data_IF_265908210039
#
_entry.id   IF_265908210039
#
_cell.length_a   1.000
_cell.length_b   1.000
_cell.length_c   1.000
_cell.angle_alpha   90.00
_cell.angle_beta   90.00
_cell.angle_gamma   90.00
#
_symmetry.space_group_name_H-M   'P 1'
#
loop_
_entity.id
_entity.type
_entity.pdbx_description
1 polymer ?
#
# COMPACT_ATOMS: atom_id res chain seq x y z
N UNK A 1 65.15 63.73 26.66
CA UNK A 1 65.64 62.73 25.14
C UNK A 1 65.28 61.42 25.27
N UNK A 2 64.46 60.98 24.65
CA UNK A 2 63.70 60.14 23.25
C UNK A 2 64.84 59.48 22.90
N UNK A 3 64.41 58.01 22.87
CA UNK A 3 64.55 56.86 21.71
C UNK A 3 63.10 56.05 21.37
N UNK A 4 62.90 56.30 20.36
CA UNK A 4 61.51 55.79 19.73
C UNK A 4 61.32 54.44 19.65
N UNK A 5 60.07 54.01 19.65
CA UNK A 5 58.79 52.80 19.40
C UNK A 5 59.37 52.50 17.98
N UNK A 6 59.05 51.35 17.29
CA UNK A 6 57.78 50.92 16.31
C UNK A 6 57.13 49.55 16.70
N UNK A 7 56.22 49.51 17.19
CA UNK A 7 55.37 48.28 16.07
C UNK A 7 55.39 47.41 15.24
N UNK A 8 55.38 45.78 15.37
CA UNK A 8 54.98 45.29 14.12
C UNK A 8 53.78 44.39 14.85
N UNK A 9 52.16 44.63 14.16
CA UNK A 9 51.52 43.93 12.89
C UNK A 9 51.51 42.71 12.99
N UNK A 10 50.08 42.22 13.33
CA UNK A 10 49.91 40.86 12.90
C UNK A 10 49.54 40.27 11.54
N UNK A 11 49.67 38.66 11.17
CA UNK A 11 49.04 38.16 9.83
C UNK A 11 48.26 37.47 10.12
N UNK A 12 47.46 37.06 9.61
CA UNK A 12 46.60 35.91 9.50
C UNK A 12 46.33 34.14 9.58
N UNK A 13 45.54 34.33 10.61
CA UNK A 13 45.53 32.73 11.28
C UNK A 13 45.24 31.74 9.41
N UNK A 14 46.04 31.20 9.30
CA UNK A 14 45.81 29.83 8.51
C UNK A 14 44.34 28.71 8.75
N UNK A 15 43.36 29.03 7.62
CA UNK A 15 42.19 27.89 7.61
C UNK A 15 42.49 26.53 6.81
N UNK A 16 42.03 26.01 8.08
CA UNK A 16 42.60 24.24 8.02
C UNK A 16 41.51 23.88 6.97
N UNK A 17 42.26 22.98 5.84
CA UNK A 17 41.90 22.41 4.55
C UNK A 17 41.33 21.04 5.06
N UNK A 18 39.86 21.30 4.76
CA UNK A 18 39.28 20.09 5.28
C UNK A 18 40.43 18.39 4.25
N UNK A 19 40.32 17.58 5.00
CA UNK A 19 41.27 16.02 4.55
C UNK A 19 40.64 15.31 3.72
N UNK A 20 41.58 14.49 2.90
CA UNK A 20 40.98 13.96 1.63
C UNK A 20 39.82 12.79 1.39
N UNK A 21 39.49 12.30 2.81
CA UNK A 21 38.06 11.43 3.13
C UNK A 21 37.05 12.70 3.05
N UNK A 22 36.71 13.38 3.02
CA UNK A 22 35.65 14.51 2.97
C UNK A 22 35.17 14.59 1.62
N UNK A 23 36.48 15.01 0.57
CA UNK A 23 36.11 15.12 -0.44
C UNK A 23 36.21 13.90 -1.57
N UNK A 24 36.27 12.78 -0.56
CA UNK A 24 36.10 11.36 -2.08
C UNK A 24 34.77 11.14 -1.43
N UNK A 25 34.22 10.97 0.14
CA UNK A 25 32.61 10.67 -0.14
C UNK A 25 31.75 11.68 -0.53
N UNK A 26 32.03 13.40 -0.56
CA UNK A 26 31.05 14.08 -1.32
C UNK A 26 30.99 14.07 -3.13
N UNK A 27 32.73 13.06 -3.62
CA UNK A 27 32.54 13.33 -4.75
C UNK A 27 31.96 11.26 -5.38
N UNK A 28 31.89 10.91 -4.34
CA UNK A 28 30.75 9.34 -4.68
C UNK A 28 29.56 10.21 -4.57
N UNK A 29 28.88 10.61 -4.07
CA UNK A 29 27.68 11.48 -3.44
C UNK A 29 27.39 11.90 -4.87
N UNK A 30 28.37 12.72 -5.40
CA UNK A 30 27.96 13.77 -6.56
C UNK A 30 27.95 12.43 -7.88
N UNK A 31 28.75 11.56 -7.60
CA UNK A 31 28.36 10.32 -8.98
C UNK A 31 27.57 9.55 -9.07
N UNK A 32 26.66 9.60 -7.83
CA UNK A 32 25.70 8.80 -7.58
C UNK A 32 24.26 9.73 -8.04
N UNK A 33 24.31 10.83 -7.55
CA UNK A 33 23.37 11.94 -8.09
C UNK A 33 23.44 12.32 -9.50
N UNK A 34 24.23 12.41 -10.39
CA UNK A 34 25.01 12.12 -11.25
C UNK A 34 24.48 11.07 -12.46
N UNK A 35 24.65 9.94 -11.61
CA UNK A 35 23.88 8.59 -12.40
C UNK A 35 22.45 8.67 -12.15
N UNK A 36 21.55 9.38 -11.63
CA UNK A 36 20.01 9.87 -11.44
C UNK A 36 19.78 10.57 -12.65
N UNK A 37 20.35 11.15 -13.04
CA UNK A 37 20.19 11.93 -14.40
C UNK A 37 20.03 11.52 -15.40
N UNK A 38 20.29 10.44 -15.82
CA UNK A 38 20.56 9.42 -17.11
C UNK A 38 19.16 9.88 -17.29
N UNK A 39 18.96 9.80 -18.59
CA UNK A 39 17.53 10.13 -19.88
C UNK A 39 17.12 8.88 -19.67
N UNK A 40 16.08 8.24 -18.01
CA UNK A 40 15.42 7.06 -18.68
C UNK A 40 13.93 7.00 -19.51
N UNK A 41 13.70 6.01 -20.47
CA UNK A 41 12.53 6.36 -21.03
C UNK A 41 11.81 6.41 -20.38
N UNK A 42 10.89 7.31 -21.11
CA UNK A 42 8.89 7.74 -20.48
C UNK A 42 8.34 6.61 -20.39
N UNK A 43 8.55 5.77 -19.25
CA UNK A 43 7.32 4.71 -18.72
C UNK A 43 6.10 5.45 -18.03
N UNK A 44 5.29 5.99 -18.10
CA UNK A 44 4.31 6.43 -17.21
C UNK A 44 4.52 6.07 -15.95
N UNK A 45 5.09 7.12 -15.49
CA UNK A 45 5.28 6.61 -13.64
C UNK A 45 4.79 7.33 -12.52
N UNK A 46 3.33 7.46 -13.42
CA UNK A 46 2.42 7.81 -12.34
C UNK A 46 1.95 6.75 -11.55
N UNK A 47 2.58 6.38 -10.69
CA UNK A 47 2.27 5.08 -9.54
C UNK A 47 1.44 5.83 -8.64
N UNK A 48 0.54 5.75 -7.75
CA UNK A 48 0.57 6.70 -6.85
C UNK A 48 1.34 6.63 -5.78
N UNK A 49 1.71 7.65 -4.79
CA UNK A 49 2.81 7.95 -3.70
C UNK A 49 2.11 7.17 -2.40
N UNK A 50 2.50 5.61 -2.61
CA UNK A 50 1.90 4.97 -1.02
C UNK A 50 2.82 4.35 -0.41
N UNK A 51 4.16 5.21 -0.61
CA UNK A 51 4.91 4.34 0.35
C UNK A 51 4.80 4.50 1.81
N UNK A 52 5.82 3.46 2.94
CA UNK A 52 5.45 3.45 4.05
C UNK A 52 5.91 4.47 5.17
N UNK A 53 5.39 4.92 6.00
CA UNK A 53 5.57 5.96 6.94
C UNK A 53 6.88 4.72 7.76
N UNK A 54 7.52 5.26 8.82
CA UNK A 54 8.39 4.57 9.60
C UNK A 54 7.21 3.67 10.67
N UNK A 55 6.14 4.06 10.78
CA UNK A 55 4.81 3.00 11.40
C UNK A 55 4.15 2.07 10.61
N UNK A 56 4.79 2.35 9.00
CA UNK A 56 3.90 1.38 8.40
C UNK A 56 2.94 1.63 7.29
N UNK A 57 2.30 2.70 8.67
CA UNK A 57 1.05 3.35 7.30
C UNK A 57 1.51 4.00 6.07
N UNK A 58 0.62 4.13 4.92
CA UNK A 58 0.66 5.01 3.70
C UNK A 58 1.38 6.49 4.25
N UNK A 59 2.51 6.72 3.95
CA UNK A 59 3.37 8.08 4.55
C UNK A 59 4.65 8.74 3.96
N UNK A 60 5.29 9.38 4.41
CA UNK A 60 6.70 9.58 4.47
C UNK A 60 7.39 9.05 5.43
N UNK A 61 7.68 9.93 6.50
CA UNK A 61 8.70 9.51 7.28
C UNK A 61 8.12 9.46 8.65
N UNK A 62 7.32 10.13 9.58
CA UNK A 62 7.18 10.20 10.71
C UNK A 62 5.55 10.35 10.49
N UNK A 63 4.94 11.00 9.36
CA UNK A 63 3.68 12.05 9.00
C UNK A 63 3.12 11.31 7.95
N UNK A 64 1.96 10.87 8.18
CA UNK A 64 0.74 10.13 7.19
C UNK A 64 0.40 10.77 5.62
N UNK A 65 0.35 10.82 5.03
CA UNK A 65 -0.12 10.97 3.92
C UNK A 65 -2.10 10.97 3.73
N UNK A 66 -2.59 11.53 2.68
CA UNK A 66 -3.77 11.35 2.13
C UNK A 66 -4.29 10.23 1.57
N UNK A 67 -3.28 9.54 1.01
CA UNK A 67 -3.66 8.49 0.38
C UNK A 67 -3.59 6.89 0.87
N UNK A 68 -4.09 5.74 0.83
CA UNK A 68 -4.50 5.08 1.03
C UNK A 68 -3.42 3.60 0.08
N UNK A 69 -3.18 2.23 0.79
CA UNK A 69 -2.92 1.65 0.14
C UNK A 69 -3.58 1.03 -0.82
N UNK A 70 -3.05 0.05 -2.05
CA UNK A 70 -4.12 -1.13 -2.89
C UNK A 70 -4.70 -1.64 -2.42
N UNK A 71 -6.32 -1.69 -2.64
CA UNK A 71 -6.99 -3.10 -2.11
C UNK A 71 -6.50 -4.24 -2.18
N UNK A 72 -6.69 -4.97 -1.40
CA UNK A 72 -6.34 -6.45 -1.53
C UNK A 72 -4.38 -6.52 -1.34
N UNK A 73 -3.61 -5.69 -0.78
CA UNK A 73 -2.42 -5.28 -0.79
C UNK A 73 -1.91 -5.66 0.79
N UNK A 74 -0.88 -6.04 0.97
CA UNK A 74 -0.48 -6.15 2.72
C UNK A 74 1.38 -5.72 2.22
N UNK A 75 1.30 -5.19 3.53
CA UNK A 75 3.40 -4.98 3.69
C UNK A 75 3.48 -5.19 5.06
N UNK A 76 4.45 -5.76 4.85
CA UNK A 76 4.99 -5.90 6.11
C UNK A 76 6.66 -5.39 6.13
N UNK A 77 7.20 -4.69 7.36
CA UNK A 77 8.29 -3.94 7.42
C UNK A 77 8.78 -3.60 8.55
N UNK A 78 9.82 -3.09 8.87
CA UNK A 78 10.91 -2.99 10.04
C UNK A 78 11.55 -1.53 9.95
N UNK A 79 11.47 -0.32 10.98
CA UNK A 79 11.88 0.41 10.69
C UNK A 79 13.08 0.67 12.21
N UNK A 80 14.05 1.57 12.05
CA UNK A 80 15.09 1.71 13.09
C UNK A 80 15.20 3.32 12.98
N UNK A 81 15.05 3.86 14.08
CA UNK A 81 15.12 5.60 13.97
C UNK A 81 15.15 5.20 15.67
N UNK A 82 16.87 5.48 15.88
CA UNK A 82 16.89 5.41 17.81
C UNK A 82 16.26 6.42 18.19
N UNK A 83 15.25 6.32 19.19
CA UNK A 83 15.34 5.00 20.51
C UNK A 83 14.64 4.17 19.86
N UNK A 84 13.50 4.38 18.76
CA UNK A 84 12.25 3.46 18.03
C UNK A 84 12.92 2.51 17.71
N UNK A 85 12.70 0.76 17.75
CA UNK A 85 12.32 -0.29 16.75
C UNK A 85 10.63 -0.43 16.11
N UNK A 86 10.55 -0.44 15.41
CA UNK A 86 9.19 -0.48 14.66
C UNK A 86 8.95 -1.57 14.11
N UNK A 87 8.16 -2.60 14.16
CA UNK A 87 7.82 -3.89 13.19
C UNK A 87 5.88 -3.45 13.16
N UNK A 88 5.62 -3.52 11.93
CA UNK A 88 4.47 -2.85 11.13
C UNK A 88 3.81 -4.41 10.23
N UNK A 89 2.87 -4.50 10.37
CA UNK A 89 2.01 -4.78 9.40
C UNK A 89 0.71 -4.34 8.80
N UNK A 90 0.53 -3.47 8.24
CA UNK A 90 -0.48 -3.51 7.01
C UNK A 90 -1.27 -3.95 5.82
N UNK A 91 -2.46 -3.18 5.86
CA UNK A 91 -4.10 -4.12 5.09
C UNK A 91 -4.72 -2.86 4.60
N UNK A 92 -4.63 -3.05 3.12
CA UNK A 92 -5.25 -2.19 2.31
C UNK A 92 -6.46 -3.38 2.14
N UNK A 93 -7.63 -2.79 3.42
CA UNK A 93 -8.80 -3.75 3.63
C UNK A 93 -9.78 -3.34 2.15
N UNK A 94 -10.09 -2.09 2.06
CA UNK A 94 -11.29 -2.02 1.10
C UNK A 94 -10.20 -0.98 0.30
N UNK A 95 -11.00 -0.31 -1.13
CA UNK A 95 -10.26 0.60 -1.43
C UNK A 95 -10.11 1.76 -0.80
N UNK A 96 -10.95 2.36 -0.01
CA UNK A 96 -10.44 3.43 0.72
C UNK A 96 -10.02 3.32 1.80
N UNK A 97 -9.90 2.22 2.89
CA UNK A 97 -9.86 1.48 4.04
C UNK A 97 -8.35 0.78 4.21
N UNK A 98 -7.23 1.50 5.35
CA UNK A 98 -5.86 1.18 5.21
C UNK A 98 -6.02 1.00 7.00
N UNK A 99 -5.68 -0.49 7.35
CA UNK A 99 -5.64 -0.85 8.70
C UNK A 99 -4.38 -1.10 8.83
N UNK A 100 -3.62 -0.49 9.94
CA UNK A 100 -2.23 -1.17 10.02
C UNK A 100 -2.42 -1.86 11.71
N UNK A 101 -1.52 -3.64 12.29
CA UNK A 101 -0.42 -3.33 13.24
C UNK A 101 0.88 -2.94 13.45
N UNK A 102 1.08 -2.24 14.64
CA UNK A 102 2.48 -2.28 14.88
C UNK A 102 3.39 -2.57 16.06
N UNK A 103 4.01 -3.16 16.11
CA UNK A 103 4.84 -3.23 17.40
C UNK A 103 6.04 -2.28 17.95
N UNK A 104 6.03 -1.20 19.06
CA UNK A 104 7.29 -0.73 18.96
C UNK A 104 8.25 -0.76 19.91
N UNK A 105 9.30 -1.03 19.75
CA UNK A 105 9.99 -1.55 20.95
C UNK A 105 11.51 0.09 21.23
N UNK A 106 11.00 0.39 22.40
CA UNK A 106 12.24 1.66 23.23
C UNK A 106 13.41 1.14 23.48
N UNK A 107 14.32 1.04 22.45
CA UNK A 107 15.76 0.51 23.04
C UNK A 107 15.94 1.01 24.14
N UNK A 108 17.01 0.78 25.05
CA UNK A 108 17.60 0.58 26.75
C UNK A 108 16.43 1.49 27.44
N UNK A 109 15.11 1.08 27.18
CA UNK A 109 14.13 1.48 28.18
C UNK A 109 13.59 0.24 28.72
N UNK A 110 13.66 -0.09 30.20
CA UNK A 110 13.40 -1.36 30.84
C UNK A 110 11.87 -1.62 30.58
N UNK A 111 11.52 -2.77 30.29
CA UNK A 111 10.27 -3.16 30.18
C UNK A 111 9.60 -3.31 31.43
N UNK A 112 7.93 -3.64 31.93
CA UNK A 112 7.32 -3.68 33.05
C UNK A 112 7.66 -4.70 34.41
N UNK A 113 8.44 -5.99 33.40
CA UNK A 113 9.03 -6.93 34.19
C UNK A 113 10.42 -7.33 33.87
N UNK A 114 11.11 -7.29 35.07
CA UNK A 114 12.59 -7.81 34.89
C UNK A 114 12.76 -9.07 34.12
N UNK A 115 13.59 -8.98 32.94
CA UNK A 115 13.70 -9.72 32.71
C UNK A 115 13.21 -9.78 31.01
N UNK A 116 12.52 -9.13 31.07
CA UNK A 116 11.45 -9.03 29.38
C UNK A 116 12.13 -7.95 28.47
N UNK A 117 13.94 -6.85 28.95
CA UNK A 117 14.52 -6.52 28.10
C UNK A 117 13.74 -4.92 28.29
N UNK A 118 13.73 -4.63 26.49
CA UNK A 118 13.03 -3.22 26.18
C UNK A 118 11.82 -3.03 26.07
N UNK A 119 11.30 -2.01 26.37
CA UNK A 119 9.52 -1.72 26.77
C UNK A 119 9.28 -1.56 24.88
N UNK A 120 8.28 -2.57 24.82
CA UNK A 120 7.67 -2.74 24.10
C UNK A 120 6.19 -2.60 23.86
N UNK A 121 5.31 -2.42 22.48
CA UNK A 121 3.59 -1.81 23.05
C UNK A 121 3.07 -1.65 21.51
N UNK A 122 2.11 -2.28 21.68
CA UNK A 122 1.01 -2.77 20.15
C UNK A 122 0.41 -1.67 20.70
N UNK A 123 0.07 -1.24 19.20
CA UNK A 123 -0.76 -0.49 18.46
C UNK A 123 -1.21 -0.82 17.40
N UNK A 124 -2.68 0.04 16.84
CA UNK A 124 -3.47 -0.62 15.95
C UNK A 124 -3.81 1.25 15.39
N UNK A 125 -3.30 1.01 13.78
CA UNK A 125 -3.82 2.28 13.19
C UNK A 125 -5.03 2.06 12.18
N UNK A 126 -5.68 2.78 11.95
CA UNK A 126 -6.92 3.15 10.96
C UNK A 126 -6.72 4.54 10.09
N UNK A 127 -7.01 4.00 8.90
CA UNK A 127 -7.39 4.92 8.09
C UNK A 127 -7.84 4.60 6.65
N UNK A 128 -8.76 5.99 7.07
CA UNK A 128 -9.92 6.44 5.98
C UNK A 128 -10.39 7.58 5.01
N UNK A 129 -9.71 7.12 3.85
CA UNK A 129 -9.62 8.19 2.74
C UNK A 129 -11.06 8.55 2.46
N UNK A 130 -11.51 9.73 2.94
CA UNK A 130 -12.96 10.42 2.85
C UNK A 130 -13.38 10.94 0.79
N UNK A 131 -11.61 11.39 0.70
CA UNK A 131 -11.70 12.05 -0.71
C UNK A 131 -10.69 11.74 -1.35
N UNK A 132 -10.87 10.77 -2.39
CA UNK A 132 -10.07 10.01 -3.73
C UNK A 132 -9.14 11.80 -4.34
N UNK A 133 -7.52 11.93 -4.45
CA UNK A 133 -7.52 12.65 -5.42
C UNK A 133 -8.00 12.45 -6.66
N UNK A 134 -8.55 13.41 -7.45
CA UNK A 134 -9.41 13.70 -8.30
C UNK A 134 -8.27 15.39 -9.10
N UNK A 135 -8.75 15.45 -10.18
CA UNK A 135 -8.21 16.34 -11.01
C UNK A 135 -7.19 17.87 -10.57
N UNK A 136 -8.86 18.37 -9.69
CA UNK A 136 -8.77 19.82 -9.27
C UNK A 136 -8.61 19.47 -7.58
N UNK A 137 -9.08 18.82 -7.09
CA UNK A 137 -8.88 18.06 -5.45
C UNK A 137 -7.96 17.77 -4.95
N UNK A 138 -7.13 17.73 -4.19
CA UNK A 138 -6.60 16.95 -3.17
C UNK A 138 -7.16 15.64 -2.72
N UNK A 139 -6.35 14.52 -2.44
CA UNK A 139 -6.68 13.27 -1.67
C UNK A 139 -6.85 13.93 -0.41
N UNK A 140 -8.07 13.55 0.61
CA UNK A 140 -8.35 14.21 1.92
C UNK A 140 -8.56 12.30 2.83
N UNK A 141 -8.24 12.37 4.02
CA UNK A 141 -8.23 11.28 4.48
C UNK A 141 -8.12 11.65 6.17
N UNK A 142 -8.90 10.58 6.78
CA UNK A 142 -8.96 10.51 8.35
C UNK A 142 -7.94 10.05 8.64
N UNK A 143 -7.44 9.90 9.42
CA UNK A 143 -5.77 8.85 10.56
C UNK A 143 -6.06 8.80 11.73
N UNK A 144 -6.75 7.45 12.11
CA UNK A 144 -6.65 7.80 13.52
C UNK A 144 -5.60 6.50 14.23
N UNK A 145 -4.71 6.99 14.80
CA UNK A 145 -3.50 5.99 15.98
C UNK A 145 -4.16 5.30 17.02
N UNK A 146 -3.68 4.34 16.88
CA UNK A 146 -3.81 3.61 18.48
C UNK A 146 -5.17 4.37 19.33
N UNK A 147 -6.48 4.03 18.80
CA UNK A 147 -7.52 4.88 19.20
C UNK A 147 -8.24 3.79 20.63
N UNK A 148 -7.26 2.89 21.05
CA UNK A 148 -7.67 1.91 22.28
C UNK A 148 -6.36 1.27 22.87
N UNK A 149 -6.74 1.02 24.13
CA UNK A 149 -6.18 0.57 24.58
C UNK A 149 -4.57 1.85 25.91
N UNK A 150 -3.43 1.46 25.93
CA UNK A 150 -2.72 2.56 26.39
C UNK A 150 -2.80 3.52 25.97
N UNK A 151 -2.94 3.65 24.16
CA UNK A 151 -3.06 5.22 23.69
C UNK A 151 -1.00 5.99 24.04
N UNK A 152 -0.40 5.15 24.10
CA UNK A 152 0.16 5.76 24.52
C UNK A 152 1.33 6.77 22.64
N UNK A 153 0.83 5.95 21.42
CA UNK A 153 1.28 6.78 20.72
C UNK A 153 -0.44 7.29 19.88
N UNK A 154 -0.94 7.33 20.12
CA UNK A 154 -2.29 7.69 19.90
C UNK A 154 -1.58 9.11 19.17
N UNK A 155 -3.02 9.35 17.75
CA UNK A 155 -3.13 10.54 17.35
C UNK A 155 -4.11 10.21 16.36
N UNK A 156 -5.13 11.46 16.47
CA UNK A 156 -6.08 12.26 15.37
C UNK A 156 -5.51 13.06 14.24
N UNK A 157 -4.98 12.58 12.93
CA UNK A 157 -5.22 13.70 11.68
C UNK A 157 -5.70 13.86 10.78
N UNK A 158 -6.11 15.16 10.17
CA UNK A 158 -6.75 15.10 9.15
C UNK A 158 -5.63 15.44 8.04
N UNK A 159 -5.66 14.74 6.91
CA UNK A 159 -4.43 15.09 5.81
C UNK A 159 -5.18 14.91 4.23
N UNK A 160 -4.48 16.32 3.47
CA UNK A 160 -4.70 16.20 2.28
C UNK A 160 -3.31 16.22 1.94
N UNK A 161 -3.35 15.46 0.27
CA UNK A 161 -2.32 15.40 -0.45
C UNK A 161 -2.60 15.40 -1.81
N UNK A 162 -1.79 15.99 -2.58
CA UNK A 162 -1.94 16.31 -4.31
C UNK A 162 -0.84 15.77 -4.97
N UNK A 163 -0.67 15.14 -5.90
CA UNK A 163 0.02 14.72 -6.81
C UNK A 163 0.30 15.32 -8.01
N UNK A 164 1.53 16.28 -8.37
CA UNK A 164 1.84 17.06 -9.14
C UNK A 164 2.88 16.48 -9.64
N UNK A 165 3.08 15.45 -10.72
CA UNK A 165 4.16 14.53 -10.58
C UNK A 165 4.88 15.36 -11.59
N UNK A 166 6.97 15.24 -11.13
CA UNK A 166 7.41 14.49 -10.20
C UNK A 166 6.87 14.49 -8.47
N UNK A 167 6.15 15.48 -8.26
CA UNK A 167 6.02 15.40 -6.42
C UNK A 167 4.89 15.15 -6.39
N UNK A 168 5.04 14.71 -4.98
CA UNK A 168 3.50 15.21 -4.24
C UNK A 168 3.99 15.80 -2.77
N UNK A 169 2.87 16.55 -2.97
CA UNK A 169 2.80 17.15 -1.80
C UNK A 169 1.54 16.93 -0.67
N UNK A 170 2.18 17.23 0.60
CA UNK A 170 1.26 16.66 1.68
C UNK A 170 1.04 17.44 2.82
N UNK A 171 0.07 18.36 3.32
CA UNK A 171 -0.51 19.23 4.52
C UNK A 171 -1.65 18.42 5.42
N UNK A 172 -1.01 18.78 6.38
CA UNK A 172 -2.02 17.80 7.50
C UNK A 172 -2.02 18.37 8.95
N UNK A 173 -3.55 18.36 9.64
CA UNK A 173 -3.32 18.74 10.99
C UNK A 173 -3.75 17.54 11.93
N UNK A 174 -3.31 17.44 12.99
CA UNK A 174 -3.76 16.15 14.42
C UNK A 174 -3.67 16.93 15.76
N UNK A 175 -4.20 16.02 16.36
CA UNK A 175 -3.88 16.14 18.37
C UNK A 175 -3.32 14.75 18.45
N UNK A 176 -3.43 14.96 19.51
CA UNK A 176 -2.17 13.64 20.29
C UNK A 176 -0.82 13.99 20.33
N UNK A 177 -0.47 12.72 19.74
CA UNK A 177 1.17 12.62 19.45
C UNK A 177 1.75 13.73 18.45
N UNK A 178 0.48 14.06 17.13
CA UNK A 178 0.52 15.34 16.29
C UNK A 178 0.79 16.41 17.24
N UNK A 179 -0.38 16.79 18.26
CA UNK A 179 -1.38 17.88 18.68
C UNK A 179 0.20 18.56 19.86
N UNK A 180 -0.59 19.55 21.20
CA UNK A 180 0.27 19.96 21.79
C UNK A 180 0.30 18.89 23.01
N UNK A 181 -0.28 18.30 23.18
CA UNK A 181 -0.61 17.64 24.39
C UNK A 181 -0.88 16.15 23.68
N UNK A 182 -0.57 14.90 24.60
CA UNK A 182 -0.78 13.49 24.51
C UNK A 182 -2.39 13.40 24.57
N UNK A 183 -2.83 11.74 24.16
CA UNK A 183 -4.23 12.06 24.35
C UNK A 183 -3.84 11.04 25.26
N UNK A 184 -5.38 11.02 26.43
CA UNK A 184 -5.66 10.52 27.78
C UNK A 184 -5.61 8.64 27.18
N UNK A 185 -4.98 8.04 28.26
CA UNK A 185 -5.44 6.57 28.09
C UNK A 185 -6.91 6.20 27.80
N UNK A 186 -7.19 5.04 27.31
CA UNK A 186 -8.58 4.72 27.30
C UNK A 186 -9.09 3.44 27.52
N UNK A 187 -9.47 2.73 28.34
CA UNK A 187 -9.37 1.48 28.63
C UNK A 187 -10.53 0.39 27.67
N UNK A 188 -12.01 0.13 27.73
CA UNK A 188 -12.63 0.02 26.90
C UNK A 188 -13.31 0.61 26.11
N UNK A 189 -12.87 0.71 24.87
CA UNK A 189 -13.60 1.25 23.71
C UNK A 189 -12.88 1.88 22.52
N UNK A 190 -13.41 2.73 21.84
CA UNK A 190 -12.77 3.61 20.86
C UNK A 190 -13.34 4.87 20.61
N UNK A 191 -12.11 5.82 20.98
CA UNK A 191 -12.59 7.30 21.08
C UNK A 191 -12.03 7.64 19.79
N UNK A 192 -12.31 9.25 18.99
CA UNK A 192 -12.54 9.82 18.49
C UNK A 192 -12.29 11.67 18.38
N UNK A 193 -11.70 12.05 19.23
CA UNK A 193 -11.72 13.46 20.04
C UNK A 193 -12.38 14.17 18.85
N UNK A 194 -12.24 13.79 17.35
CA UNK A 194 -12.79 15.06 16.69
C UNK A 194 -13.98 14.81 16.54
N UNK A 195 -14.74 13.55 17.00
CA UNK A 195 -16.23 13.51 16.94
C UNK A 195 -16.80 13.61 18.15
N UNK A 196 -16.38 13.35 19.65
CA UNK A 196 -16.36 13.53 20.51
C UNK A 196 -16.42 15.28 21.53
N UNK A 197 -14.96 15.68 21.20
CA UNK A 197 -14.73 16.78 21.56
C UNK A 197 -13.75 17.99 20.22
N UNK A 198 -14.21 17.90 19.34
CA UNK A 198 -14.22 18.65 18.29
C UNK A 198 -13.55 20.11 18.72
N UNK A 199 -13.97 21.19 19.45
CA UNK A 199 -13.95 21.93 20.11
C UNK A 199 -12.03 22.19 20.72
N UNK A 200 -11.88 20.74 21.52
CA UNK A 200 -10.72 20.53 22.30
C UNK A 200 -9.56 19.79 21.14
N UNK A 201 -10.07 19.16 19.97
CA UNK A 201 -9.65 18.17 18.87
C UNK A 201 -8.99 19.79 18.02
N UNK A 202 -9.76 21.06 17.95
CA UNK A 202 -9.27 22.42 17.14
C UNK A 202 -8.06 22.86 17.94
N UNK A 203 -8.33 22.86 19.00
CA UNK A 203 -7.18 24.07 19.76
C UNK A 203 -6.40 23.03 20.08
N UNK A 204 -6.38 21.56 20.56
CA UNK A 204 -4.65 20.93 20.29
C UNK A 204 -4.06 20.72 19.22
N UNK A 205 -4.72 20.43 17.85
CA UNK A 205 -4.33 20.29 17.06
C UNK A 205 -3.14 21.21 16.24
N UNK A 206 -2.13 20.45 15.80
CA UNK A 206 -1.21 21.14 15.11
C UNK A 206 -0.74 21.15 13.72
N UNK A 207 0.14 22.06 12.91
CA UNK A 207 -0.19 21.57 11.23
C UNK A 207 1.18 21.41 11.28
N UNK A 208 1.18 19.67 10.06
CA UNK A 208 2.25 19.21 9.62
C UNK A 208 2.13 19.30 8.14
N UNK A 209 3.45 18.89 7.20
CA UNK A 209 3.12 18.74 5.87
C UNK A 209 4.95 18.07 5.26
N UNK A 210 4.79 17.83 4.30
CA UNK A 210 5.87 17.28 3.60
C UNK A 210 6.00 17.29 1.96
N UNK A 211 6.64 16.99 1.67
CA UNK A 211 7.33 16.79 0.13
C UNK A 211 7.85 15.66 -0.24
N UNK A 212 7.12 14.82 -1.07
CA UNK A 212 8.53 13.84 -1.78
C UNK A 212 8.36 13.79 -3.66
N UNK A 213 9.44 13.61 -3.67
CA UNK A 213 9.90 13.85 -5.42
C UNK A 213 10.67 12.74 -5.56
N UNK A 214 9.71 11.98 -6.72
CA UNK A 214 10.38 10.97 -7.43
C UNK A 214 11.11 11.38 -8.67
N UNK A 215 12.17 11.41 -8.90
CA UNK A 215 12.60 11.37 -10.19
C UNK A 215 12.83 9.97 -11.08
N UNK A 216 13.18 8.84 -10.46
CA UNK A 216 12.88 7.77 -11.01
C UNK A 216 11.84 6.81 -10.67
N UNK A 217 11.45 5.57 -11.01
CA UNK A 217 10.40 4.76 -10.58
C UNK A 217 11.30 4.03 -9.22
N UNK A 218 12.38 4.07 -9.31
CA UNK A 218 12.94 3.42 -8.25
C UNK A 218 13.80 4.34 -7.18
N UNK A 219 13.80 5.32 -7.04
CA UNK A 219 14.12 6.47 -6.06
C UNK A 219 13.26 7.57 -5.87
N UNK A 220 12.74 7.41 -4.56
CA UNK A 220 12.03 8.92 -3.69
C UNK A 220 12.82 10.05 -3.00
N UNK A 221 12.92 10.82 -3.33
CA UNK A 221 13.81 11.62 -2.36
C UNK A 221 12.11 12.36 -1.19
N UNK A 222 12.78 12.60 0.06
CA UNK A 222 11.58 12.81 0.95
C UNK A 222 11.68 14.03 1.78
N UNK A 223 11.21 15.14 1.95
CA UNK A 223 11.42 15.94 3.04
C UNK A 223 10.36 16.46 3.94
N UNK A 224 10.03 16.63 5.55
CA UNK A 224 8.46 16.46 5.88
C UNK A 224 9.01 17.40 7.15
N UNK A 225 8.15 18.53 7.09
CA UNK A 225 8.23 18.89 8.90
C UNK A 225 7.36 18.55 9.96
N UNK A 226 7.87 18.13 11.07
CA UNK A 226 7.01 16.74 12.00
C UNK A 226 6.15 18.17 12.64
N UNK A 227 5.52 17.31 13.35
CA UNK A 227 4.40 18.06 14.26
C UNK A 227 5.16 17.59 15.58
N UNK A 228 5.35 16.35 15.85
CA UNK A 228 5.87 15.78 17.10
C UNK A 228 6.65 16.63 18.10
N UNK A 229 5.93 16.79 19.24
CA UNK A 229 7.19 17.66 20.50
C UNK A 229 7.37 16.27 21.05
N UNK A 230 8.08 15.68 21.45
CA UNK A 230 8.80 14.54 21.99
C UNK A 230 8.73 14.80 23.14
N UNK A 231 9.34 16.23 23.39
CA UNK A 231 9.50 16.46 24.46
C UNK A 231 8.31 16.53 26.29
N UNK A 232 7.17 16.65 25.55
CA UNK A 232 5.90 17.11 25.66
C UNK A 232 5.22 15.56 25.66
N UNK A 233 5.97 14.42 25.17
CA UNK A 233 5.03 13.66 25.27
C UNK A 233 4.95 12.66 26.44
N UNK A 234 4.31 13.53 27.44
CA UNK A 234 4.64 12.43 28.79
C UNK A 234 4.05 11.11 28.83
N UNK A 235 3.55 10.37 28.08
CA UNK A 235 3.04 9.00 27.91
C UNK A 235 3.97 8.40 27.28
N UNK A 236 4.94 8.40 26.32
CA UNK A 236 5.96 7.79 25.37
C UNK A 236 6.86 7.68 26.35
N UNK A 237 7.06 6.28 27.01
CA UNK A 237 8.60 5.69 27.85
C UNK A 237 10.24 6.32 27.48
N UNK A 238 9.69 6.47 26.30
CA UNK A 238 10.96 7.01 25.39
C UNK A 238 11.28 8.76 26.06
N UNK A 239 10.28 9.49 26.76
CA UNK A 239 10.68 10.97 26.52
C UNK A 239 11.53 10.97 27.52
N UNK A 240 11.51 10.75 28.98
CA UNK A 240 12.42 10.76 30.38
C UNK A 240 13.49 10.84 29.89
N UNK A 241 14.11 9.61 29.12
CA UNK A 241 15.38 9.31 28.90
C UNK A 241 15.89 9.90 27.71
N UNK A 242 15.60 9.68 26.51
CA UNK A 242 15.72 10.46 25.18
C UNK A 242 15.28 11.78 25.05
N UNK A 243 14.34 12.03 25.65
CA UNK A 243 13.84 13.60 24.82
C UNK A 243 13.40 14.45 26.43
N UNK A 244 14.21 14.88 26.98
CA UNK A 244 14.43 15.65 28.36
C UNK A 244 14.03 17.17 27.81
N UNK A 245 14.14 17.39 26.50
CA UNK A 245 14.34 18.60 25.89
C UNK A 245 14.20 18.64 24.16
N UNK A 246 13.30 19.54 23.72
CA UNK A 246 12.93 19.47 22.05
C UNK A 246 13.79 18.98 21.51
N UNK A 247 13.91 18.35 20.37
CA UNK A 247 14.63 17.85 19.75
C UNK A 247 15.67 18.96 19.03
N UNK A 248 16.52 18.73 18.12
CA UNK A 248 17.31 20.14 17.57
C UNK A 248 16.18 20.09 16.49
N UNK A 249 16.00 19.93 15.16
CA UNK A 249 15.23 19.93 14.22
C UNK A 249 14.02 19.30 14.16
N UNK A 250 12.85 19.60 13.98
CA UNK A 250 11.55 19.16 13.29
C UNK A 250 11.46 19.06 11.97
N UNK A 251 12.68 19.05 10.93
CA UNK A 251 12.51 18.64 9.63
C UNK A 251 13.30 17.42 9.53
N UNK A 252 12.54 16.58 9.11
CA UNK A 252 12.77 15.18 8.47
C UNK A 252 13.07 14.82 7.10
N UNK A 253 14.40 14.27 6.75
CA UNK A 253 14.68 14.10 5.44
C UNK A 253 14.85 12.47 5.16
N UNK A 254 14.67 11.78 3.92
CA UNK A 254 14.74 10.66 3.43
C UNK A 254 15.50 10.47 2.35
N UNK A 255 15.04 9.26 1.56
CA UNK A 255 15.20 9.02 0.73
C UNK A 255 14.54 7.26 0.52
N UNK A 256 14.28 6.91 -0.51
CA UNK A 256 13.51 5.47 -0.51
C UNK A 256 13.53 4.92 -1.88
N UNK A 257 14.10 3.89 -1.66
CA UNK A 257 14.59 2.69 -2.82
C UNK A 257 13.67 1.69 -3.47
N UNK A 258 13.23 1.72 -4.30
CA UNK A 258 12.61 -0.09 -4.59
C UNK A 258 13.05 -0.44 -5.66
N UNK A 259 14.30 -1.41 -5.16
CA UNK A 259 14.73 -2.09 -6.01
C UNK A 259 13.99 -3.22 -6.80
N UNK A 260 13.12 -3.69 -6.28
CA UNK A 260 11.92 -4.10 -7.03
C UNK A 260 10.38 -3.35 -6.51
N UNK A 261 9.80 -4.50 -7.35
CA UNK A 261 7.85 -3.99 -7.39
C UNK A 261 7.31 -4.04 -6.08
N UNK A 262 8.07 -4.80 -5.61
CA UNK A 262 7.71 -5.88 -3.92
C UNK A 262 8.46 -4.98 -2.74
N UNK A 263 9.47 -4.99 -3.27
CA UNK A 263 10.77 -3.80 -1.75
C UNK A 263 10.64 -2.76 -1.85
N UNK A 264 11.17 -2.05 -0.69
CA UNK A 264 11.33 -0.88 -0.30
C UNK A 264 12.37 -0.98 0.94
N UNK A 265 13.33 0.25 0.27
CA UNK A 265 14.37 0.58 1.40
C UNK A 265 14.29 1.70 1.87
N UNK A 266 14.65 2.71 2.82
CA UNK A 266 14.76 3.91 3.31
C UNK A 266 15.86 4.11 3.85
N UNK A 267 16.55 5.17 3.76
CA UNK A 267 17.01 5.91 4.42
C UNK A 267 16.88 7.11 4.95
N UNK A 268 16.88 7.85 6.42
CA UNK A 268 16.45 9.07 6.72
C UNK A 268 17.54 9.31 7.66
N UNK A 269 17.10 10.90 7.74
CA UNK A 269 17.81 12.03 8.54
C UNK A 269 16.78 12.55 9.72
N UNK A 270 16.58 12.30 11.01
CA UNK A 270 15.22 12.79 11.33
C UNK A 270 15.97 13.38 12.87
N UNK A 271 14.74 14.16 13.01
CA UNK A 271 14.97 14.80 14.63
C UNK A 271 16.41 16.24 14.87
N UNK A 272 17.04 16.39 13.45
CA UNK A 272 18.44 16.80 13.32
C UNK A 272 19.17 16.05 13.82
N UNK A 273 19.43 14.69 13.96
CA UNK A 273 20.70 14.18 14.57
C UNK A 273 20.78 12.31 14.52
N UNK A 274 19.21 12.19 14.04
CA UNK A 274 19.03 10.54 14.33
C UNK A 274 19.34 10.04 12.78
N UNK A 275 19.93 9.65 12.57
CA UNK A 275 19.91 8.21 11.32
C UNK A 275 18.70 7.41 11.41
N UNK A 276 18.09 7.12 10.76
CA UNK A 276 16.77 6.26 10.55
C UNK A 276 16.82 5.23 9.14
N UNK A 277 16.98 3.82 9.34
CA UNK A 277 16.95 2.86 8.32
C UNK A 277 15.47 1.79 8.42
N UNK A 278 14.75 1.94 7.23
CA UNK A 278 13.21 1.43 7.28
C UNK A 278 13.58 0.02 5.72
N UNK A 279 12.68 -1.25 6.69
CA UNK A 279 12.90 -1.62 5.21
C UNK A 279 11.12 -2.37 5.02
N UNK A 280 10.54 -2.25 3.87
CA UNK A 280 9.24 -3.10 3.63
C UNK A 280 9.03 -4.11 2.41
N UNK A 281 8.29 -5.19 2.77
CA UNK A 281 8.00 -5.96 1.77
C UNK A 281 6.24 -5.52 1.63
N UNK A 282 6.03 -5.83 0.18
CA UNK A 282 4.92 -5.71 -0.36
C UNK A 282 4.34 -6.77 -1.10
N UNK A 283 3.33 -6.97 -0.82
CA UNK A 283 2.78 -8.18 -1.45
C UNK A 283 1.14 -7.92 -2.03
N UNK A 284 0.37 -8.35 -3.06
CA UNK A 284 -1.11 -8.41 -3.89
C UNK A 284 -1.67 -9.60 -3.03
N UNK A 285 -2.89 -9.87 -2.03
CA UNK A 285 -3.16 -11.31 -2.13
C UNK A 285 -3.85 -11.81 -3.37
N UNK A 286 -3.52 -13.23 -3.17
CA UNK A 286 -3.67 -13.65 -4.71
C UNK A 286 -2.98 -13.65 -5.47
N UNK A 287 -1.84 -13.08 -5.98
CA UNK A 287 -0.53 -13.23 -6.80
C UNK A 287 0.65 -13.75 -6.26
N UNK A 288 1.23 -14.46 -6.66
CA UNK A 288 2.67 -15.12 -6.11
C UNK A 288 3.69 -13.90 -5.95
N UNK A 289 4.51 -13.93 -5.37
CA UNK A 289 5.52 -12.57 -4.79
C UNK A 289 6.82 -13.25 -5.84
N UNK A 290 6.82 -14.24 -6.45
CA UNK A 290 7.61 -14.40 -7.83
C UNK A 290 6.48 -14.69 -8.70
N UNK A 291 6.57 -14.22 -9.99
CA UNK A 291 5.64 -14.73 -11.16
C UNK A 291 6.11 -16.73 -11.62
N UNK A 292 4.99 -16.91 -10.81
CA UNK A 292 5.21 -18.73 -11.34
C UNK A 292 4.54 -18.72 -12.61
N UNK A 293 5.01 -19.67 -13.58
CA UNK A 293 4.87 -19.85 -14.77
C UNK A 293 3.73 -21.23 -14.45
N UNK A 294 2.91 -20.89 -14.66
CA UNK A 294 1.81 -22.17 -15.17
C UNK A 294 1.96 -22.44 -16.05
N UNK A 295 2.63 -23.45 -16.52
CA UNK A 295 1.83 -23.62 -18.22
C UNK A 295 0.15 -24.59 -18.51
N UNK A 296 -0.08 -23.88 -19.36
CA UNK A 296 -1.86 -24.15 -19.68
C UNK A 296 -1.63 -25.20 -20.19
N UNK A 297 -2.99 -26.28 -19.43
CA UNK A 297 -2.72 -27.41 -19.66
C UNK A 297 -3.17 -28.31 -21.13
N UNK A 298 -2.08 -28.95 -21.29
CA UNK A 298 -2.19 -29.36 -23.03
C UNK A 298 -3.07 -31.16 -22.33
N UNK A 299 -3.84 -30.93 -23.43
CA UNK A 299 -4.53 -32.90 -23.36
C UNK A 299 -3.34 -33.73 -23.83
N UNK A 300 -2.95 -34.62 -23.34
CA UNK A 300 -1.97 -35.72 -23.40
C UNK A 300 -2.84 -36.57 -24.37
N UNK A 301 -2.15 -36.87 -25.79
CA UNK A 301 -2.56 -37.83 -26.46
C UNK A 301 -3.30 -38.97 -26.16
N UNK A 302 -3.13 -39.78 -25.22
CA UNK A 302 -3.95 -40.88 -24.76
C UNK A 302 -5.25 -40.63 -24.40
N UNK A 303 -5.21 -39.39 -23.62
CA UNK A 303 -6.61 -39.05 -23.03
C UNK A 303 -7.82 -38.53 -23.83
N UNK A 304 -7.13 -38.28 -25.61
CA UNK A 304 -8.05 -38.10 -26.41
C UNK A 304 -9.10 -38.63 -26.95
N UNK A 305 -8.99 -40.50 -25.84
CA UNK A 305 -9.98 -41.36 -26.65
C UNK A 305 -10.79 -41.64 -25.92
N UNK A 306 -10.52 -41.39 -24.16
CA UNK A 306 -11.47 -41.10 -23.38
C UNK A 306 -12.53 -40.52 -23.47
N UNK A 307 -13.93 -40.71 -22.67
CA UNK A 307 -15.10 -39.72 -22.80
C UNK A 307 -14.84 -38.17 -22.45
N UNK A 308 -15.86 -37.34 -22.91
CA UNK A 308 -15.27 -36.26 -22.23
C UNK A 308 -15.39 -35.79 -21.24
N UNK A 309 -16.08 -36.37 -20.37
CA UNK A 309 -16.28 -36.26 -18.99
C UNK A 309 -15.31 -36.63 -18.44
N UNK A 310 -14.14 -37.73 -18.44
CA UNK A 310 -12.85 -38.34 -18.37
C UNK A 310 -11.62 -37.13 -18.33
N UNK A 311 -12.01 -36.88 -19.80
CA UNK A 311 -11.09 -36.04 -20.03
C UNK A 311 -10.79 -34.46 -19.59
N UNK A 312 -12.22 -34.16 -18.94
CA UNK A 312 -12.30 -32.59 -18.35
C UNK A 312 -12.04 -32.94 -16.92
N UNK A 313 -12.36 -34.12 -16.54
CA UNK A 313 -11.78 -34.02 -15.21
C UNK A 313 -10.13 -34.29 -15.16
N UNK A 314 -9.57 -34.90 -15.84
CA UNK A 314 -8.55 -35.23 -15.44
C UNK A 314 -7.75 -33.92 -15.76
N UNK A 315 -8.00 -33.17 -16.83
CA UNK A 315 -7.56 -31.34 -16.74
C UNK A 315 -7.80 -30.69 -16.02
N UNK A 316 -8.94 -31.06 -15.37
CA UNK A 316 -9.78 -30.01 -14.34
C UNK A 316 -8.41 -30.18 -12.59
N UNK A 317 -7.97 -31.80 -12.75
CA UNK A 317 -7.64 -31.98 -11.49
C UNK A 317 -5.92 -31.81 -11.93
N UNK A 318 -5.28 -31.98 -13.17
CA UNK A 318 -4.02 -31.44 -13.38
C UNK A 318 -3.99 -30.06 -12.98
N UNK A 319 -5.01 -29.08 -12.80
CA UNK A 319 -4.60 -27.66 -12.59
C UNK A 319 -5.24 -27.51 -11.21
N UNK A 320 -5.32 -27.88 -10.33
CA UNK A 320 -5.60 -28.17 -9.08
C UNK A 320 -6.89 -28.04 -8.67
N UNK A 321 -8.18 -28.40 -9.40
CA UNK A 321 -9.36 -29.39 -8.63
C UNK A 321 -9.48 -29.89 -8.24
N UNK A 322 -10.32 -30.60 -7.04
CA UNK A 322 -11.08 -31.82 -6.58
C UNK A 322 -12.09 -32.12 -6.36
N UNK A 323 -12.87 -33.05 -6.62
CA UNK A 323 -13.98 -33.37 -6.34
C UNK A 323 -14.84 -32.94 -7.66
N UNK A 324 -14.66 -33.72 -8.93
CA UNK A 324 -14.91 -32.85 -10.45
C UNK A 324 -16.14 -33.68 -10.41
N UNK A 325 -17.25 -33.26 -11.02
CA UNK A 325 -18.33 -33.81 -12.00
C UNK A 325 -18.12 -33.53 -13.21
N UNK A 326 -18.82 -34.17 -14.03
CA UNK A 326 -18.74 -33.53 -15.39
C UNK A 326 -20.12 -34.11 -16.19
N UNK A 327 -21.45 -33.43 -16.67
CA UNK A 327 -22.64 -34.04 -16.71
C UNK A 327 -23.35 -33.19 -18.29
N UNK A 328 -23.82 -33.73 -19.15
CA UNK A 328 -24.38 -32.96 -20.22
C UNK A 328 -25.69 -33.83 -20.46
N UNK A 329 -26.43 -32.46 -20.96
CA UNK A 329 -27.95 -32.94 -21.47
C UNK A 329 -28.44 -32.99 -23.11
N UNK A 330 -27.08 -32.77 -23.62
CA UNK A 330 -27.14 -33.07 -25.31
C UNK A 330 -26.95 -31.23 -25.36
N UNK A 331 -27.39 -30.10 -24.23
CA UNK A 331 -27.41 -28.65 -25.02
C UNK A 331 -26.86 -28.01 -23.95
N UNK A 332 -26.41 -28.23 -22.56
CA UNK A 332 -25.83 -27.68 -21.38
C UNK A 332 -24.43 -28.49 -21.07
N UNK A 333 -23.37 -28.00 -20.80
CA UNK A 333 -22.60 -29.24 -19.89
C UNK A 333 -22.68 -28.28 -18.63
N UNK A 334 -22.52 -28.86 -17.57
CA UNK A 334 -22.48 -29.24 -16.34
C UNK A 334 -21.12 -29.45 -15.94
N UNK A 335 -20.66 -28.53 -15.16
CA UNK A 335 -19.05 -28.59 -14.60
C UNK A 335 -19.41 -28.51 -12.89
N UNK A 336 -18.89 -29.20 -11.99
CA UNK A 336 -19.16 -29.37 -11.20
C UNK A 336 -17.59 -29.50 -10.28
N UNK A 337 -16.96 -28.41 -9.60
CA UNK A 337 -15.60 -28.61 -9.19
C UNK A 337 -15.03 -27.80 -7.35
N UNK A 338 -14.41 -28.67 -7.02
CA UNK A 338 -13.57 -28.14 -6.07
C UNK A 338 -12.84 -27.36 -6.08
N UNK A 339 -12.75 -26.30 -5.54
CA UNK A 339 -11.59 -25.37 -5.66
C UNK A 339 -10.24 -25.11 -4.71
N UNK A 340 -9.35 -25.75 -4.68
CA UNK A 340 -8.29 -26.08 -3.72
C UNK A 340 -7.22 -25.23 -3.83
N UNK A 341 -6.98 -24.72 -5.00
CA UNK A 341 -5.91 -23.78 -5.17
C UNK A 341 -5.98 -22.02 -5.49
N UNK A 342 -7.14 -21.55 -6.18
CA UNK A 342 -7.15 -20.33 -6.38
C UNK A 342 -7.85 -19.60 -5.25
N UNK A 343 -7.12 -18.58 -5.28
CA UNK A 343 -8.07 -17.37 -3.97
C UNK A 343 -8.92 -16.83 -4.36
N UNK A 344 -9.16 -16.13 -5.55
CA UNK A 344 -10.44 -15.87 -5.99
C UNK A 344 -11.08 -16.96 -6.97
N UNK A 345 -12.61 -17.20 -6.50
CA UNK A 345 -13.81 -17.83 -7.43
C UNK A 345 -13.48 -17.25 -8.51
N UNK A 346 -13.69 -15.84 -9.27
CA UNK A 346 -13.46 -15.96 -10.62
C UNK A 346 -12.33 -15.91 -11.34
N UNK A 347 -11.28 -16.69 -10.35
CA UNK A 347 -9.72 -17.32 -11.31
C UNK A 347 -10.02 -18.32 -11.20
N UNK A 348 -10.31 -19.35 -10.95
CA UNK A 348 -11.12 -20.20 -10.71
C UNK A 348 -11.82 -21.07 -12.00
N UNK A 349 -12.99 -20.01 -12.08
CA UNK A 349 -13.62 -20.00 -13.39
C UNK A 349 -13.09 -20.09 -14.49
N UNK A 350 -12.28 -18.66 -14.64
CA UNK A 350 -11.09 -18.52 -15.77
C UNK A 350 -10.08 -19.43 -15.95
N UNK A 351 -9.82 -20.28 -15.15
CA UNK A 351 -9.06 -21.09 -15.13
C UNK A 351 -9.62 -23.03 -15.66
N UNK A 352 -11.28 -22.94 -15.41
CA UNK A 352 -12.06 -24.25 -15.75
C UNK A 352 -12.22 -23.92 -17.27
N UNK A 353 -12.77 -22.58 -17.57
CA UNK A 353 -12.71 -21.91 -18.62
C UNK A 353 -11.89 -22.23 -20.19
N UNK A 354 -10.65 -21.70 -19.70
CA UNK A 354 -9.34 -22.27 -20.43
C UNK A 354 -9.04 -23.26 -20.62
N UNK A 355 -9.34 -24.25 -19.64
CA UNK A 355 -8.69 -25.69 -19.34
C UNK A 355 -9.80 -26.10 -20.40
N UNK A 356 -11.28 -26.45 -20.88
CA UNK A 356 -12.24 -26.94 -21.50
C UNK A 356 -12.56 -26.32 -22.92
N UNK A 357 -12.19 -25.13 -22.83
CA UNK A 357 -12.24 -24.47 -24.14
C UNK A 357 -11.72 -25.46 -25.34
N UNK A 358 -10.55 -25.51 -25.33
CA UNK A 358 -10.08 -26.68 -26.10
C UNK A 358 -11.03 -28.01 -26.66
N UNK A 359 -12.10 -28.47 -25.63
CA UNK A 359 -12.22 -30.13 -25.50
C UNK A 359 -13.79 -29.81 -25.78
N UNK A 360 -14.30 -28.60 -25.97
CA UNK A 360 -16.01 -28.19 -25.85
C UNK A 360 -16.14 -28.89 -27.27
N UNK A 361 -16.97 -29.91 -27.57
CA UNK A 361 -17.96 -30.55 -28.78
C UNK A 361 -18.57 -29.37 -29.25
N UNK A 362 -19.45 -29.18 -30.55
CA UNK A 362 -20.33 -27.97 -30.77
C UNK A 362 -21.13 -28.50 -31.10
N UNK A 363 -21.99 -29.97 -30.02
CA UNK A 363 -22.80 -30.16 -29.84
C UNK A 363 -23.45 -29.42 -28.27
N UNK A 364 -22.58 -28.72 -27.43
CA UNK A 364 -23.11 -27.93 -26.79
C UNK A 364 -23.20 -26.43 -26.76
N UNK A 365 -24.25 -25.57 -26.46
CA UNK A 365 -24.37 -24.47 -26.78
C UNK A 365 -24.48 -23.69 -25.06
N UNK A 366 -24.34 -24.22 -24.25
CA UNK A 366 -24.18 -23.58 -23.14
C UNK A 366 -22.95 -24.73 -21.93
N UNK A 367 -22.76 -23.72 -21.03
CA UNK A 367 -21.75 -24.43 -20.06
C UNK A 367 -21.81 -23.47 -18.84
N UNK A 368 -21.83 -24.16 -17.97
CA UNK A 368 -22.13 -24.47 -16.48
C UNK A 368 -21.46 -24.80 -15.83
N UNK A 369 -20.72 -23.78 -14.68
CA UNK A 369 -19.86 -23.94 -14.09
C UNK A 369 -20.25 -24.00 -12.81
N UNK A 370 -19.68 -24.97 -11.56
CA UNK A 370 -20.70 -24.25 -10.23
C UNK A 370 -19.50 -24.87 -9.53
N UNK A 371 -18.68 -23.77 -8.60
CA UNK A 371 -17.62 -24.10 -7.56
C UNK A 371 -17.75 -24.69 -6.25
N UNK A 372 -17.36 -25.55 -6.06
CA UNK A 372 -17.49 -25.90 -4.31
C UNK A 372 -16.17 -25.24 -3.22
N UNK A 373 -16.53 -25.34 -2.35
CA UNK A 373 -15.47 -25.46 -1.04
C UNK A 373 -16.11 -25.85 -0.16
N UNK A 374 -15.27 -26.95 0.74
CA UNK A 374 -15.62 -27.53 1.47
C UNK A 374 -16.44 -28.49 0.84
N UNK A 375 -17.09 -28.98 -0.30
CA UNK A 375 -18.59 -29.69 -0.35
C UNK A 375 -19.16 -28.64 -0.72
N UNK A 376 -19.46 -27.32 -0.87
CA UNK A 376 -20.34 -26.51 -0.50
C UNK A 376 -20.25 -25.85 -1.54
N UNK A 377 -21.68 -25.69 -2.44
CA UNK A 377 -21.67 -24.76 -3.83
C UNK A 377 -21.15 -23.02 -3.26
N UNK A 378 -20.33 -22.43 -3.49
CA UNK A 378 -20.53 -21.39 -3.22
C UNK A 378 -20.37 -20.20 -4.97
N UNK A 379 -20.41 -20.63 -5.60
CA UNK A 379 -20.82 -19.62 -7.00
C UNK A 379 -21.10 -20.71 -7.78
N UNK A 380 -22.24 -20.49 -9.24
CA UNK A 380 -22.33 -20.42 -10.35
C UNK A 380 -22.30 -19.87 -11.70
N UNK A 381 -21.28 -20.32 -12.30
CA UNK A 381 -21.37 -19.69 -13.94
C UNK A 381 -21.95 -20.09 -14.88
N UNK A 382 -22.65 -19.47 -15.59
CA UNK A 382 -23.19 -19.79 -17.03
C UNK A 382 -22.78 -19.58 -18.00
N UNK A 383 -22.40 -19.36 -18.80
CA UNK A 383 -22.12 -18.80 -20.54
C UNK A 383 -22.50 -19.75 -21.89
N UNK A 384 -22.40 -19.13 -23.07
CA UNK A 384 -22.43 -19.76 -24.01
C UNK A 384 -21.18 -20.48 -24.37
N UNK A 385 -21.05 -21.33 -25.09
CA UNK A 385 -19.84 -22.29 -25.32
C UNK A 385 -18.98 -21.72 -26.52
N UNK A 386 -19.70 -21.03 -27.35
CA UNK A 386 -18.65 -20.02 -28.43
C UNK A 386 -17.76 -18.92 -27.36
N UNK A 387 -18.58 -18.09 -26.54
CA UNK A 387 -17.57 -17.43 -25.79
C UNK A 387 -16.43 -17.84 -25.48
N UNK A 388 -15.98 -19.32 -24.68
CA UNK A 388 -15.09 -19.87 -24.53
C UNK A 388 -13.99 -19.65 -25.34
N UNK A 389 -14.46 -19.54 -26.90
CA UNK A 389 -13.18 -20.08 -27.59
C UNK A 389 -12.29 -18.95 -28.34
N UNK A 390 -12.85 -17.65 -27.44
CA UNK A 390 -12.34 -16.38 -27.43
C UNK A 390 -11.11 -16.27 -26.36
N UNK A 391 -11.48 -17.35 -25.29
CA UNK A 391 -10.41 -17.11 -24.36
C UNK A 391 -8.97 -17.84 -24.70
N UNK A 392 -7.76 -16.63 -25.50
CA UNK A 392 -6.51 -17.24 -25.77
C UNK A 392 -5.87 -18.16 -24.13
N UNK A 393 -5.04 -19.37 -24.70
CA UNK A 393 -4.52 -20.23 -23.71
C UNK A 393 -3.10 -19.41 -23.58
N UNK A 394 -2.87 -18.17 -23.98
CA UNK A 394 -1.29 -17.67 -23.57
C UNK A 394 -1.48 -15.94 -23.38
N UNK A 395 -2.96 -15.63 -23.00
CA UNK A 395 -2.93 -14.10 -22.28
C UNK A 395 -2.68 -13.83 -21.22
N UNK A 396 -1.15 -13.96 -21.05
CA UNK A 396 -1.28 -13.12 -20.08
C UNK A 396 -0.99 -11.43 -19.97
N UNK A 397 -1.63 -10.98 -19.48
CA UNK A 397 -1.49 -9.37 -19.49
C UNK A 397 -1.89 -8.42 -20.73
N UNK A 398 -3.52 -8.47 -20.87
CA UNK A 398 -3.99 -7.38 -21.60
C UNK A 398 -5.58 -7.33 -21.45
N UNK A 399 -6.34 -6.71 -20.11
CA UNK A 399 -7.41 -6.37 -20.31
C UNK A 399 -7.29 -4.93 -19.92
N UNK A 400 -7.12 -4.13 -21.12
CA UNK A 400 -7.28 -2.59 -21.24
C UNK A 400 -7.62 -2.49 -22.54
N UNK A 401 -9.11 -2.25 -22.99
CA UNK A 401 -9.90 -2.25 -23.80
C UNK A 401 -10.58 -3.18 -24.59
N UNK A 402 -11.65 -3.74 -24.23
CA UNK A 402 -12.81 -3.84 -25.45
C UNK A 402 -14.53 -2.92 -25.16
N UNK A 403 -14.66 -2.49 -25.42
CA UNK A 403 -15.53 -1.56 -25.46
C UNK A 403 -17.06 -2.41 -24.91
N UNK A 404 -17.59 -1.67 -23.94
CA UNK A 404 -19.13 -1.85 -23.53
C UNK A 404 -20.28 -2.12 -24.78
N UNK A 405 -20.05 -3.64 -25.04
CA UNK A 405 -21.14 -3.76 -25.74
C UNK A 405 -22.70 -3.52 -24.97
N UNK A 406 -23.29 -2.16 -25.06
CA UNK A 406 -24.79 -1.79 -24.87
C UNK A 406 -26.05 -2.88 -24.53
N UNK A 407 -26.31 -3.11 -23.31
CA UNK A 407 -27.36 -3.97 -23.21
C UNK A 407 -28.60 -3.10 -23.67
N UNK A 408 -29.48 -3.39 -24.80
CA UNK A 408 -30.62 -3.10 -25.48
C UNK A 408 -31.43 -3.26 -24.34
N UNK A 409 -31.64 -2.21 -23.42
CA UNK A 409 -33.22 -2.79 -23.08
C UNK A 409 -34.59 -2.01 -24.20
N UNK A 410 -35.13 -3.38 -24.66
CA UNK A 410 -36.23 -3.00 -25.26
C UNK A 410 -37.17 -2.07 -24.59
N UNK A 411 -37.65 -1.02 -24.87
CA UNK A 411 -38.49 -0.36 -24.68
C UNK A 411 -39.52 -0.32 -25.88
N UNK A 412 -41.02 -0.78 -25.23
CA UNK A 412 -41.89 -0.83 -26.05
C UNK A 412 -42.73 0.53 -26.52
N UNK A 413 -42.75 1.03 -27.16
CA UNK A 413 -43.44 2.35 -27.97
C UNK A 413 -44.53 1.81 -27.45
N UNK A 414 -45.85 2.98 -26.98
CA UNK A 414 -46.93 2.99 -27.02
C UNK A 414 -47.74 3.75 -27.73
N UNK A 415 -48.44 3.29 -28.63
CA UNK A 415 -48.87 4.55 -29.94
C UNK A 415 -50.53 4.19 -29.68
N UNK A 416 -50.54 5.85 -29.17
CA UNK A 416 -52.22 5.97 -29.40
C UNK A 416 -53.27 6.15 -30.51
N UNK A 417 -54.16 5.85 -30.47
CA UNK A 417 -55.07 5.32 -31.68
C UNK A 417 -55.82 6.57 -32.08
N UNK A 418 -55.74 7.24 -33.72
CA UNK A 418 -56.13 8.48 -33.91
C UNK A 418 -57.95 7.93 -34.19
N UNK A 419 -58.65 8.81 -33.43
CA UNK A 419 -60.14 9.12 -34.20
C UNK A 419 -60.47 9.02 -35.75
N UNK A 420 -61.38 8.14 -35.85
CA UNK A 420 -62.04 8.31 -36.70
C UNK A 420 -63.40 9.26 -37.05
N UNK A 421 -63.36 10.15 -38.23
CA UNK A 421 -64.65 11.05 -37.97
C UNK A 421 -64.97 10.28 -39.79
N UNK A 422 -66.18 9.52 -39.90
CA UNK A 422 -67.25 9.88 -40.76
C UNK A 422 -68.03 10.83 -41.21
N UNK A 423 -68.48 11.07 -42.19
CA UNK A 423 -69.97 10.57 -42.28
C UNK A 423 -70.12 9.56 -43.29
#
# INVERSE_FOLDING_TARGET
MRRFRPRSSGGPGQGKVPGPHLARFAAALLAVLAAAFAPSHAAAGDEPFTGPSNHGITGLLEIPTARVMTENRFRFGATQVRPYRIFYGTVGLFERLEVNGRLTQVLDVPAFTTGYGDYRDKAFDLKLQLLKEGKYLPAFSLVVSDPNGTRVYASQSLVASKQLYPFDFTLGMGNGRYGKEPLPAQGEGFQVELFSDPSGWWKDARLFGGIQFAPTKWLSLMAEYSPIRYDLQTTDPAQPKYFPKPVPSKINAGLRLKPFRWAEIGVSWQRGQEIGVSASISTDIGKPFLPIYDPPYLEPDELRRDPLAARIAAGLHAVGFSDIGVSGDGLTLQIDAENNRYFFTPTAVEVIAKTIAPMLPPEYDYVRIRIKENGIPVAQFATVANALDGIPASSATAWGSRRSSTCSRGREEWRPSGRRRTP
#
